data_IF_097152639387
#
_entry.id   IF_097152639387
#
_cell.length_a   1.000
_cell.length_b   1.000
_cell.length_c   1.000
_cell.angle_alpha   90.00
_cell.angle_beta   90.00
_cell.angle_gamma   90.00
#
_symmetry.space_group_name_H-M   'P 1'
#
loop_
_entity.id
_entity.type
_entity.pdbx_description
1 polymer ?
#
# COMPACT_ATOMS: atom_id res chain seq x y z
N UNK A 1 -16.51 1.96 -9.08
CA UNK A 1 -15.51 2.12 -7.66
C UNK A 1 -14.80 0.82 -7.81
N UNK A 2 -15.04 -0.53 -7.76
CA UNK A 2 -14.22 -1.52 -7.72
C UNK A 2 -13.13 -1.58 -8.53
N UNK A 3 -13.10 -0.98 -9.91
CA UNK A 3 -12.32 -0.72 -10.51
C UNK A 3 -11.43 0.37 -10.37
N UNK A 4 -11.86 1.43 -10.00
CA UNK A 4 -11.11 2.63 -9.71
C UNK A 4 -10.10 2.16 -8.55
N UNK A 5 -10.58 1.93 -7.63
CA UNK A 5 -10.26 1.44 -6.29
C UNK A 5 -8.69 0.80 -6.64
N UNK A 6 -9.02 -0.59 -7.58
CA UNK A 6 -8.15 -1.29 -8.46
C UNK A 6 -6.83 -0.76 -9.02
N UNK A 7 -7.39 0.23 -10.01
CA UNK A 7 -6.33 0.71 -10.85
C UNK A 7 -5.68 1.54 -9.49
N UNK A 8 -5.99 2.52 -8.38
CA UNK A 8 -5.32 3.30 -7.49
C UNK A 8 -4.06 2.48 -7.01
N UNK A 9 -4.56 1.33 -6.28
CA UNK A 9 -3.94 0.14 -5.96
C UNK A 9 -2.77 -0.15 -7.05
N UNK A 10 -3.15 -0.63 -7.50
CA UNK A 10 -2.40 -1.29 -9.08
C UNK A 10 -1.01 -0.20 -9.56
N UNK A 11 -1.62 1.08 -9.28
CA UNK A 11 -0.79 2.50 -9.81
C UNK A 11 0.26 2.71 -8.80
N UNK A 12 -0.22 2.57 -7.61
CA UNK A 12 0.44 3.16 -5.73
C UNK A 12 1.20 1.80 -5.90
N UNK A 13 0.87 0.70 -6.16
CA UNK A 13 1.95 -0.13 -5.88
C UNK A 13 3.69 0.01 -6.94
N UNK A 14 3.27 0.18 -8.24
CA UNK A 14 4.05 -0.26 -8.99
C UNK A 14 4.67 1.26 -9.08
N UNK A 15 4.21 2.60 -8.58
CA UNK A 15 5.30 3.63 -8.23
C UNK A 15 5.78 3.61 -6.96
N UNK A 16 4.93 2.74 -6.04
CA UNK A 16 6.29 2.41 -5.04
C UNK A 16 7.31 1.49 -5.29
N UNK A 17 6.85 0.33 -6.01
CA UNK A 17 8.29 -0.48 -5.73
C UNK A 17 9.41 -0.06 -7.00
N UNK A 18 8.42 0.63 -8.10
CA UNK A 18 9.57 0.72 -9.18
C UNK A 18 10.79 1.63 -9.12
N UNK A 19 9.91 2.79 -8.16
CA UNK A 19 11.03 4.02 -7.68
C UNK A 19 11.92 3.47 -6.62
N UNK A 20 11.10 2.93 -5.85
CA UNK A 20 12.32 2.62 -4.78
C UNK A 20 13.58 1.80 -5.09
N UNK A 21 13.33 0.47 -6.26
CA UNK A 21 14.15 -0.42 -6.24
C UNK A 21 15.63 0.59 -7.21
N UNK A 22 14.90 1.25 -8.36
CA UNK A 22 15.86 2.45 -8.97
C UNK A 22 16.51 3.20 -8.28
N UNK A 23 15.47 3.88 -7.44
CA UNK A 23 16.33 4.87 -6.42
C UNK A 23 17.39 4.47 -5.51
N UNK A 24 17.47 3.05 -5.49
CA UNK A 24 18.11 2.35 -4.19
C UNK A 24 19.51 1.92 -5.05
N UNK A 25 19.51 1.68 -5.85
CA UNK A 25 20.38 0.96 -7.14
C UNK A 25 21.27 2.32 -7.29
N UNK A 26 20.47 3.59 -8.29
CA UNK A 26 21.06 4.61 -8.51
C UNK A 26 21.97 5.29 -7.56
N UNK A 27 21.53 5.56 -6.19
CA UNK A 27 22.00 6.62 -5.22
C UNK A 27 22.64 5.77 -4.14
N UNK A 28 22.31 4.96 -3.88
CA UNK A 28 22.76 3.87 -2.59
C UNK A 28 23.40 2.51 -3.36
N UNK A 29 23.83 2.13 -4.91
CA UNK A 29 24.13 1.35 -4.88
C UNK A 29 24.04 -0.52 -4.48
N UNK A 30 22.73 -0.30 -3.74
CA UNK A 30 21.78 -1.19 -3.09
C UNK A 30 21.34 -2.05 -3.70
N UNK A 31 21.13 -3.38 -3.58
CA UNK A 31 19.74 -3.64 -4.46
C UNK A 31 18.62 -4.27 -3.00
N UNK A 32 17.44 -3.49 -2.63
CA UNK A 32 17.02 -3.93 -1.87
C UNK A 32 15.76 -4.82 -1.98
N UNK A 33 15.95 -5.64 -3.28
CA UNK A 33 15.01 -6.84 -2.99
C UNK A 33 15.52 -7.97 -4.63
N UNK A 34 15.73 -8.90 -4.18
CA UNK A 34 16.43 -9.67 -5.32
C UNK A 34 15.59 -10.30 -6.28
N UNK A 35 15.76 -10.97 -7.14
CA UNK A 35 15.04 -11.75 -8.14
C UNK A 35 13.60 -12.49 -7.97
N UNK A 36 14.20 -13.34 -6.96
CA UNK A 36 13.12 -14.25 -6.36
C UNK A 36 12.27 -14.14 -5.67
N UNK A 37 12.68 -12.44 -4.76
CA UNK A 37 12.12 -12.19 -3.31
C UNK A 37 10.68 -11.25 -4.82
N UNK A 38 11.04 -10.31 -5.72
CA UNK A 38 9.63 -10.00 -6.90
C UNK A 38 8.85 -10.72 -7.26
N UNK A 39 9.57 -12.19 -7.31
CA UNK A 39 8.35 -13.34 -7.75
C UNK A 39 7.29 -13.83 -6.90
N UNK A 40 8.04 -14.03 -5.10
CA UNK A 40 7.32 -14.29 -4.03
C UNK A 40 6.43 -12.95 -3.89
N UNK A 41 7.00 -11.35 -4.14
CA UNK A 41 5.74 -10.97 -4.27
C UNK A 41 4.67 -10.60 -4.98
N UNK A 42 4.91 -11.11 -6.13
CA UNK A 42 4.37 -11.09 -7.20
C UNK A 42 3.24 -12.27 -6.71
N UNK A 43 3.50 -13.23 -6.88
CA UNK A 43 2.42 -14.26 -6.55
C UNK A 43 1.49 -14.48 -5.02
N UNK A 44 2.34 -13.84 -4.06
CA UNK A 44 1.24 -13.71 -3.07
C UNK A 44 0.67 -12.69 -2.94
N UNK A 45 1.09 -11.17 -4.18
CA UNK A 45 -0.45 -10.12 -4.49
C UNK A 45 -1.23 -10.74 -5.06
N UNK A 46 -1.03 -11.42 -5.89
CA UNK A 46 -1.63 -11.63 -7.16
C UNK A 46 -2.93 -12.91 -6.38
N UNK A 47 -2.69 -13.88 -4.87
CA UNK A 47 -3.32 -14.40 -4.62
C UNK A 47 -4.33 -13.75 -4.09
N UNK A 48 -4.18 -12.40 -3.30
CA UNK A 48 -5.14 -11.76 -2.50
C UNK A 48 -5.59 -10.61 -3.59
N UNK A 49 -5.25 -10.31 -4.58
CA UNK A 49 -6.20 -9.38 -5.40
C UNK A 49 -6.95 -10.22 -6.41
N UNK A 50 -7.21 -11.54 -6.55
CA UNK A 50 -7.98 -12.19 -6.86
C UNK A 50 -9.55 -12.62 -6.13
N UNK A 51 -8.67 -12.07 -4.59
CA UNK A 51 -9.93 -11.95 -3.61
C UNK A 51 -11.01 -10.70 -3.77
N UNK A 52 -10.39 -9.91 -4.54
CA UNK A 52 -10.50 -8.19 -4.58
C UNK A 52 -12.24 -8.61 -5.80
N UNK A 53 -12.23 -9.36 -6.62
CA UNK A 53 -13.38 -10.08 -7.67
C UNK A 53 -14.50 -9.71 -6.45
N UNK A 54 -14.42 -10.59 -5.47
CA UNK A 54 -15.58 -11.03 -4.08
C UNK A 54 -15.49 -10.22 -2.93
N UNK A 55 -15.09 -9.11 -3.52
CA UNK A 55 -15.08 -7.78 -2.21
C UNK A 55 -16.41 -7.19 -2.57
N UNK A 56 -16.79 -6.82 -0.85
CA UNK A 56 -18.40 -6.41 -0.89
C UNK A 56 -18.36 -4.29 -1.33
N UNK A 57 -17.64 -4.17 -2.49
CA UNK A 57 -17.77 -2.71 -2.59
C UNK A 57 -19.27 -2.35 -3.29
N UNK A 58 -20.07 -1.40 -2.55
CA UNK A 58 -20.86 -0.66 -3.02
C UNK A 58 -21.07 -0.24 -3.78
N UNK A 59 -22.06 -0.66 -4.83
CA UNK A 59 -22.72 0.05 -5.90
C UNK A 59 -23.15 1.28 -6.01
N UNK A 60 -22.18 2.77 -6.70
CA UNK A 60 -23.18 3.88 -7.19
C UNK A 60 -24.15 3.57 -7.96
N UNK A 61 -25.48 4.00 -6.97
CA UNK A 61 -26.60 4.66 -7.55
C UNK A 61 -26.72 5.14 -9.14
N UNK A 62 -25.54 6.03 -9.60
CA UNK A 62 -25.50 6.57 -10.37
C UNK A 62 -23.82 6.04 -11.56
N UNK A 63 -23.75 6.16 -12.44
CA UNK A 63 -22.58 5.68 -13.39
C UNK A 63 -21.69 6.30 -12.65
N UNK A 64 -20.20 5.07 -12.77
CA UNK A 64 -19.51 6.02 -12.14
C UNK A 64 -18.41 6.12 -13.35
N UNK A 65 -18.41 7.63 -13.97
CA UNK A 65 -17.29 7.82 -14.92
C UNK A 65 -16.25 7.82 -14.34
N UNK A 66 -15.15 6.90 -15.18
CA UNK A 66 -13.75 6.73 -14.91
C UNK A 66 -12.84 8.30 -14.71
N UNK A 67 -12.87 8.95 -14.10
CA UNK A 67 -11.87 10.25 -13.56
C UNK A 67 -10.58 10.19 -13.43
N UNK A 68 -10.21 9.20 -14.53
CA UNK A 68 -8.71 9.00 -14.79
C UNK A 68 -7.53 10.52 -14.20
N UNK A 69 -7.38 11.66 -13.97
CA UNK A 69 -6.64 12.78 -13.33
C UNK A 69 -6.79 12.02 -11.80
N UNK A 70 -7.70 12.10 -11.40
CA UNK A 70 -8.05 11.78 -9.71
C UNK A 70 -7.54 10.39 -9.59
N UNK A 71 -7.86 9.53 -10.15
CA UNK A 71 -7.17 8.29 -10.19
C UNK A 71 -5.61 8.10 -9.91
N UNK A 72 -4.90 8.90 -10.93
CA UNK A 72 -3.69 8.83 -10.93
C UNK A 72 -3.22 10.14 -10.47
N UNK A 73 -3.35 10.81 -9.70
CA UNK A 73 -3.43 12.11 -8.79
C UNK A 73 -3.56 11.29 -7.56
N UNK A 74 -4.31 10.67 -7.34
CA UNK A 74 -4.29 9.56 -5.52
C UNK A 74 -3.17 8.43 -5.70
N UNK A 75 -3.28 7.98 -6.57
CA UNK A 75 -1.73 6.59 -6.94
C UNK A 75 -0.87 7.14 -6.69
N UNK A 76 -0.64 8.30 -7.48
CA UNK A 76 0.60 8.86 -7.25
C UNK A 76 1.21 9.48 -6.02
N UNK A 77 0.20 9.96 -5.28
CA UNK A 77 0.45 10.05 -3.91
C UNK A 77 0.50 9.62 -2.90
N UNK A 78 -0.27 8.18 -2.77
CA UNK A 78 -0.32 7.25 -2.59
C UNK A 78 1.23 6.30 -2.59
N UNK A 79 1.43 6.36 -3.54
CA UNK A 79 2.43 5.26 -3.96
C UNK A 79 4.34 6.50 -3.50
N UNK A 80 4.11 7.65 -3.35
CA UNK A 80 4.72 8.77 -3.14
C UNK A 80 5.38 8.66 -1.72
N UNK A 81 4.22 8.46 -1.18
CA UNK A 81 4.22 8.71 0.27
C UNK A 81 4.78 7.14 0.77
N UNK A 82 4.15 5.66 -0.02
CA UNK A 82 5.04 4.85 0.23
C UNK A 82 6.31 4.15 0.08
N UNK A 83 6.53 5.03 -1.03
CA UNK A 83 8.08 5.29 -1.65
C UNK A 83 8.80 6.40 -0.36
N UNK A 84 8.34 7.05 0.18
CA UNK A 84 9.33 7.65 1.85
C UNK A 84 9.38 6.95 2.77
N UNK A 85 8.13 6.27 2.99
CA UNK A 85 7.89 4.94 3.63
C UNK A 85 9.23 4.20 3.83
N UNK A 86 9.43 3.46 2.47
CA UNK A 86 10.76 2.44 1.93
C UNK A 86 11.68 3.22 2.21
N UNK A 87 12.24 4.29 2.28
CA UNK A 87 13.53 5.32 1.83
C UNK A 87 13.59 5.49 3.71
N UNK A 88 12.33 5.82 4.48
CA UNK A 88 12.66 6.15 5.97
C UNK A 88 13.14 4.92 6.72
N UNK A 89 12.74 3.78 6.52
CA UNK A 89 13.05 2.21 6.77
C UNK A 89 14.34 1.68 6.47
N UNK A 90 14.61 2.07 5.31
CA UNK A 90 15.91 1.83 4.62
C UNK A 90 16.91 2.84 5.47
N UNK A 91 16.75 3.63 5.68
CA UNK A 91 17.85 4.56 6.35
C UNK A 91 18.08 4.30 7.75
N UNK A 92 16.36 4.37 8.48
CA UNK A 92 17.12 3.79 9.77
C UNK A 92 17.53 2.33 9.93
N UNK A 93 17.17 1.00 9.29
CA UNK A 93 17.65 -0.30 9.18
C UNK A 93 19.57 -0.07 8.73
N UNK A 94 20.02 0.69 8.18
CA UNK A 94 21.29 0.86 7.67
C UNK A 94 22.26 1.56 8.87
N UNK A 95 21.61 3.03 9.03
CA UNK A 95 22.38 3.93 9.77
C UNK A 95 22.25 4.20 11.15
N UNK A 96 20.79 3.75 11.58
CA UNK A 96 20.74 3.55 13.46
C UNK A 96 20.91 2.14 14.00
N UNK A 97 20.21 1.05 13.34
CA UNK A 97 20.47 -0.24 13.26
C UNK A 97 21.88 -0.91 12.69
N UNK A 98 22.53 -0.22 12.13
CA UNK A 98 23.49 -1.09 11.47
C UNK A 98 23.04 -2.47 11.43
N UNK A 99 22.03 -2.62 10.28
CA UNK A 99 21.58 -3.99 9.81
C UNK A 99 22.47 -4.31 8.60
N UNK A 100 22.88 -5.90 8.94
CA UNK A 100 23.65 -6.76 7.34
C UNK A 100 22.88 -6.03 6.26
N UNK A 101 23.37 -5.48 5.03
CA UNK A 101 22.94 -5.43 3.74
C UNK A 101 21.63 -6.69 3.53
N UNK A 102 21.63 -7.84 3.38
CA UNK A 102 20.92 -9.07 3.03
C UNK A 102 19.84 -9.31 4.18
N UNK A 103 20.15 -8.71 5.54
CA UNK A 103 18.63 -8.57 6.39
C UNK A 103 18.19 -7.16 6.34
N UNK A 104 18.55 -6.16 5.82
CA UNK A 104 18.03 -5.11 4.76
C UNK A 104 17.28 -5.80 4.01
N UNK A 105 17.30 -6.72 3.09
CA UNK A 105 16.88 -6.88 1.62
C UNK A 105 15.39 -7.59 2.63
N UNK A 106 15.74 -8.73 3.47
CA UNK A 106 14.49 -9.40 3.63
C UNK A 106 13.48 -8.27 4.30
N UNK A 107 13.81 -7.60 5.35
CA UNK A 107 12.85 -6.34 5.96
C UNK A 107 12.75 -5.48 5.29
N UNK A 108 12.97 -5.29 3.75
CA UNK A 108 12.38 -4.29 2.82
C UNK A 108 11.37 -5.63 2.18
N UNK A 109 11.46 -6.23 1.91
CA UNK A 109 10.34 -7.40 1.54
C UNK A 109 9.31 -8.08 2.11
N UNK A 110 9.71 -7.80 3.46
CA UNK A 110 8.44 -7.74 4.34
C UNK A 110 7.35 -6.48 4.66
N UNK A 111 8.32 -5.28 4.58
CA UNK A 111 7.95 -4.32 4.27
C UNK A 111 6.63 -4.21 3.08
N UNK A 112 7.39 -4.64 1.87
CA UNK A 112 7.20 -4.12 0.76
C UNK A 112 5.92 -5.30 0.68
N UNK A 113 5.38 -6.67 1.08
CA UNK A 113 4.73 -7.13 0.90
C UNK A 113 3.22 -7.04 1.99
N UNK A 114 3.45 -6.32 3.74
CA UNK A 114 2.75 -6.18 4.31
C UNK A 114 2.00 -4.74 3.77
N UNK A 115 3.09 -3.86 3.71
CA UNK A 115 2.27 -2.18 2.91
C UNK A 115 1.78 -2.53 1.42
N UNK A 116 1.63 -3.02 0.47
CA UNK A 116 0.85 -3.78 0.10
C UNK A 116 -0.21 -4.27 -0.15
N UNK A 117 -0.60 -4.93 0.83
CA UNK A 117 -1.57 -5.60 1.00
C UNK A 117 -2.47 -5.21 1.85
N UNK A 118 -1.64 -3.99 2.78
CA UNK A 118 -2.69 -2.53 3.83
C UNK A 118 -3.04 -1.81 2.50
N UNK A 119 -2.59 -1.54 1.84
CA UNK A 119 -3.09 -0.33 0.94
C UNK A 119 -4.64 -0.93 -0.20
N UNK A 120 -4.60 -2.08 -0.06
CA UNK A 120 -5.73 -2.61 -0.35
C UNK A 120 -6.61 -1.99 0.06
N UNK A 121 -6.64 -2.15 1.47
CA UNK A 121 -7.73 -1.43 2.48
C UNK A 121 -7.76 0.01 2.26
N UNK A 122 -7.16 1.10 2.27
CA UNK A 122 -6.36 2.34 2.15
C UNK A 122 -7.78 2.61 0.77
N UNK A 123 -7.34 1.95 -0.21
CA UNK A 123 -8.00 2.46 -1.68
C UNK A 123 -9.30 1.45 -1.86
N UNK A 124 -10.05 1.17 -1.12
CA UNK A 124 -11.23 0.12 -1.20
C UNK A 124 -12.19 1.37 -1.26
N UNK A 125 -11.62 2.10 -0.49
CA UNK A 125 -13.02 3.70 0.28
C UNK A 125 -12.27 4.69 -0.28
N UNK A 126 -13.20 5.37 -0.38
CA UNK A 126 -12.98 6.76 -0.81
C UNK A 126 -12.57 7.63 0.28
N UNK A 127 -13.58 7.18 1.55
CA UNK A 127 -13.47 7.65 2.93
C UNK A 127 -12.34 6.90 3.69
N UNK A 128 -12.62 7.10 5.08
CA UNK A 128 -11.78 6.09 6.09
C UNK A 128 -11.66 4.66 5.99
N UNK A 129 -11.00 4.55 5.99
CA UNK A 129 -10.68 2.64 5.88
C UNK A 129 -11.71 1.96 6.68
N UNK A 130 -12.05 2.73 7.59
CA UNK A 130 -13.11 1.88 8.68
C UNK A 130 -14.32 2.26 8.36
N UNK A 131 -14.44 2.98 7.37
CA UNK A 131 -15.82 3.37 6.84
C UNK A 131 -16.69 2.17 6.69
N UNK A 132 -16.04 1.27 5.85
CA UNK A 132 -17.08 -0.20 5.39
C UNK A 132 -16.19 -1.27 5.60
N UNK A 133 -16.87 -2.05 6.34
CA UNK A 133 -16.20 -3.40 6.80
C UNK A 133 -15.66 -4.22 5.23
N UNK A 134 -14.55 -4.88 4.98
CA UNK A 134 -14.64 -5.31 4.01
C UNK A 134 -14.84 -6.90 4.04
N UNK A 135 -15.05 -7.42 2.93
CA UNK A 135 -15.45 -8.85 2.77
C UNK A 135 -14.12 -9.78 3.84
N UNK A 136 -15.37 -10.62 4.35
CA UNK A 136 -14.32 -11.60 4.62
C UNK A 136 -13.41 -12.64 4.31
N UNK A 137 -13.54 -12.95 2.37
CA UNK A 137 -12.74 -12.96 1.80
C UNK A 137 -11.72 -12.72 1.36
N UNK A 138 -11.41 -11.14 1.42
CA UNK A 138 -10.38 -10.44 1.25
C UNK A 138 -9.64 -10.54 2.49
N UNK A 139 -10.48 -10.30 3.59
CA UNK A 139 -9.74 -10.04 4.79
C UNK A 139 -8.93 -11.75 5.16
N UNK A 140 -9.55 -12.87 5.02
CA UNK A 140 -9.00 -13.90 5.09
C UNK A 140 -7.77 -14.21 4.00
N UNK A 141 -8.25 -14.06 2.73
CA UNK A 141 -6.87 -13.89 1.78
C UNK A 141 -5.90 -13.37 2.42
N UNK A 142 -5.61 -11.96 2.48
CA UNK A 142 -4.55 -11.30 2.81
C UNK A 142 -3.72 -11.83 4.18
N UNK A 143 -4.69 -12.13 5.36
CA UNK A 143 -3.95 -12.91 6.42
C UNK A 143 -3.34 -14.31 5.92
N UNK A 144 -4.10 -14.74 5.03
CA UNK A 144 -3.11 -16.09 4.41
C UNK A 144 -1.87 -15.67 4.00
N UNK A 145 -1.90 -15.02 3.02
CA UNK A 145 -1.03 -14.62 2.22
C UNK A 145 0.10 -13.62 3.13
N UNK A 146 0.03 -13.09 4.22
CA UNK A 146 0.49 -12.43 5.03
C UNK A 146 1.39 -13.48 6.07
N UNK A 147 0.56 -14.27 6.54
CA UNK A 147 1.27 -15.21 7.82
C UNK A 147 2.30 -16.28 6.84
N UNK A 148 2.00 -16.27 5.51
CA UNK A 148 3.16 -17.29 4.18
C UNK A 148 3.89 -16.15 4.57
N UNK A 149 4.15 -15.08 4.30
CA UNK A 149 5.51 -13.87 3.72
C UNK A 149 5.98 -13.86 5.20
N UNK A 150 5.32 -13.70 6.04
CA UNK A 150 6.11 -13.21 7.35
C UNK A 150 6.50 -14.43 7.44
N UNK A 151 6.38 -15.69 7.55
CA UNK A 151 6.89 -17.36 7.92
C UNK A 151 8.45 -17.33 6.78
N UNK A 152 8.06 -17.35 5.94
CA UNK A 152 8.84 -16.87 4.71
C UNK A 152 10.14 -16.25 4.82
N UNK A 153 10.05 -14.69 5.10
CA UNK A 153 10.90 -13.82 6.04
C UNK A 153 11.43 -13.95 7.61
N UNK A 154 11.02 -14.59 8.16
CA UNK A 154 11.60 -15.36 9.42
C UNK A 154 12.35 -15.93 9.61
N UNK A 155 12.01 -17.44 8.84
CA UNK A 155 12.56 -18.43 8.79
C UNK A 155 13.79 -18.42 7.64
N UNK A 156 13.68 -17.60 6.65
CA UNK A 156 14.77 -17.11 5.79
C UNK A 156 14.64 -18.01 4.33
N UNK A 157 13.97 -18.53 3.86
CA UNK A 157 13.16 -19.04 2.75
C UNK A 157 13.49 -18.21 1.29
N UNK A 158 14.71 -18.26 0.76
CA UNK A 158 14.85 -17.31 -0.37
C UNK A 158 15.42 -16.33 -0.03
N UNK A 159 16.29 -15.85 1.20
CA UNK A 159 16.40 -14.85 1.98
C UNK A 159 17.10 -14.80 3.58
N UNK A 160 17.79 -13.80 3.21
CA UNK A 160 18.33 -13.89 5.15
C UNK A 160 17.31 -13.69 6.28
N UNK A 161 17.12 -14.99 7.73
CA UNK A 161 16.07 -15.04 8.12
C UNK A 161 16.54 -13.70 9.15
N UNK A 162 15.44 -12.94 8.91
CA UNK A 162 14.82 -12.08 9.65
C UNK A 162 14.70 -11.99 11.26
N UNK A 163 13.88 -13.23 11.53
CA UNK A 163 13.74 -13.10 13.44
C UNK A 163 12.65 -12.53 13.22
N UNK A 164 11.57 -13.10 14.38
CA UNK A 164 10.17 -12.58 15.01
C UNK A 164 10.80 -11.17 15.43
N UNK A 165 11.70 -10.80 16.14
CA UNK A 165 11.67 -9.36 16.75
C UNK A 165 11.55 -7.95 15.14
N UNK A 166 12.30 -8.26 14.78
CA UNK A 166 12.53 -7.32 13.05
C UNK A 166 11.19 -7.67 12.81
N UNK A 167 10.51 -8.88 12.01
CA UNK A 167 9.39 -9.06 11.72
C UNK A 167 7.76 -8.19 12.25
N UNK A 168 7.96 -8.60 13.97
CA UNK A 168 6.82 -7.59 14.38
C UNK A 168 7.22 -5.95 14.51
N UNK A 169 8.64 -5.37 14.54
CA UNK A 169 9.33 -4.12 14.22
C UNK A 169 8.34 -3.49 12.64
N UNK A 170 8.54 -4.41 12.29
CA UNK A 170 8.36 -3.92 10.38
C UNK A 170 6.62 -4.24 10.40
N UNK A 171 6.09 -4.80 10.53
CA UNK A 171 4.70 -5.50 11.27
C UNK A 171 4.17 -3.64 11.81
N UNK A 172 4.25 -3.52 12.89
CA UNK A 172 4.34 -2.27 13.64
C UNK A 172 4.29 -1.16 12.69
N UNK A 173 5.74 -0.86 11.99
CA UNK A 173 6.15 0.39 11.44
C UNK A 173 5.01 0.29 9.97
N UNK A 174 4.73 -1.24 9.26
CA UNK A 174 3.56 -1.07 8.42
C UNK A 174 1.82 -0.28 9.09
N UNK A 175 1.86 -0.68 10.04
CA UNK A 175 0.45 -0.56 10.70
C UNK A 175 0.39 0.88 11.06
N UNK A 176 1.71 1.58 11.33
CA UNK A 176 1.84 3.06 12.26
C UNK A 176 1.53 3.58 10.50
N UNK A 177 1.99 3.33 9.23
CA UNK A 177 2.50 4.23 7.94
C UNK A 177 0.82 3.47 7.07
N UNK A 178 0.18 2.40 7.52
CA UNK A 178 -1.02 1.97 6.94
C UNK A 178 -2.01 3.19 7.63
N UNK A 179 -1.93 3.77 8.65
CA UNK A 179 -3.13 4.93 9.21
C UNK A 179 -2.57 6.33 8.59
N UNK A 180 -1.30 6.13 8.69
CA UNK A 180 -0.27 7.94 8.08
C UNK A 180 -1.30 8.00 6.38
N UNK A 181 -1.28 6.77 5.41
CA UNK A 181 -1.55 6.83 4.49
C UNK A 181 -3.21 6.68 4.08
N UNK A 182 -3.74 6.44 5.31
CA UNK A 182 -5.11 6.46 5.00
C UNK A 182 -5.06 8.36 5.14
N UNK A 183 -4.64 8.66 6.36
CA UNK A 183 -4.90 10.13 6.07
C UNK A 183 -4.36 10.75 5.05
N UNK A 184 -3.26 10.43 4.40
CA UNK A 184 -2.50 11.39 3.03
C UNK A 184 -3.95 11.37 2.00
N UNK A 185 -4.07 9.82 1.81
CA UNK A 185 -5.25 10.08 1.13
C UNK A 185 -6.57 10.74 1.00
N UNK A 186 -6.97 10.89 2.33
CA UNK A 186 -8.51 11.69 2.49
C UNK A 186 -7.83 12.75 1.86
N UNK A 187 -6.70 13.31 2.68
CA UNK A 187 -6.26 14.95 2.31
C UNK A 187 -5.82 14.69 0.80
N UNK A 188 -5.56 14.26 -0.04
CA UNK A 188 -5.42 13.77 -1.51
C UNK A 188 -6.53 14.24 -1.98
N UNK A 189 -7.56 13.42 -1.92
CA UNK A 189 -9.08 13.40 -1.87
C UNK A 189 -9.94 14.75 -2.19
N UNK A 190 -9.81 15.17 -0.94
CA UNK A 190 -9.87 16.77 -1.08
C UNK A 190 -9.32 17.71 -1.75
N UNK A 191 -8.11 18.04 -1.92
CA UNK A 191 -7.50 18.68 -3.44
C UNK A 191 -7.92 18.35 -4.57
N UNK A 192 -8.04 16.57 -4.97
CA UNK A 192 -8.08 16.22 -6.31
C UNK A 192 -9.95 16.31 -6.61
N UNK A 193 -10.62 15.95 -5.67
CA UNK A 193 -12.06 15.80 -5.95
C UNK A 193 -12.67 16.98 -5.91
N UNK A 194 -12.59 17.14 -7.22
CA UNK A 194 -13.79 18.40 -7.74
C UNK A 194 -15.06 18.49 -6.83
N UNK A 195 -15.64 17.53 -6.50
CA UNK A 195 -16.87 17.39 -5.91
C UNK A 195 -17.08 17.60 -4.41
N UNK A 196 -15.68 17.42 -4.07
CA UNK A 196 -15.36 17.93 -2.64
C UNK A 196 -15.60 19.55 -2.17
N UNK A 197 -15.97 20.20 -1.26
CA UNK A 197 -15.32 21.64 -1.21
C UNK A 197 -13.85 20.65 -0.96
N UNK A 198 -13.11 22.01 -1.11
CA UNK A 198 -11.71 21.90 -1.69
C UNK A 198 -11.06 22.78 -0.26
N UNK A 199 -10.02 22.68 0.34
CA UNK A 199 -9.53 23.83 1.63
C UNK A 199 -9.23 24.56 1.58
N UNK A 200 -10.07 25.54 0.91
CA UNK A 200 -10.57 26.79 0.72
C UNK A 200 -11.71 26.75 -0.28
N UNK A 201 -12.91 25.74 -0.32
CA UNK A 201 -14.04 26.44 -0.78
C UNK A 201 -15.10 26.10 0.13
N UNK A 202 -15.50 27.57 0.26
CA UNK A 202 -16.58 27.56 1.04
C UNK A 202 -17.59 26.38 0.99
N UNK A 203 -18.18 25.84 1.71
CA UNK A 203 -19.91 25.01 1.41
C UNK A 203 -20.70 25.42 0.22
N UNK A 204 -20.76 25.09 -0.91
CA UNK A 204 -21.87 25.15 -1.74
C UNK A 204 -22.71 24.41 -1.17
N UNK A 205 -24.21 24.69 -0.60
CA UNK A 205 -25.08 23.70 0.07
C UNK A 205 -25.57 23.15 -1.31
N UNK A 206 -25.31 21.90 -1.70
CA UNK A 206 -26.75 21.54 -2.90
C UNK A 206 -27.72 21.33 -2.15
N UNK A 207 -28.83 22.16 -2.40
CA UNK A 207 -30.09 21.67 -2.41
C UNK A 207 -30.49 20.26 -2.80
N UNK A 208 -30.98 19.75 -1.67
CA UNK A 208 -32.16 18.73 -2.27
C UNK A 208 -33.12 19.37 -2.75
N UNK A 209 -33.34 19.55 -4.37
CA UNK A 209 -34.81 19.65 -4.90
C UNK A 209 -35.72 18.53 -4.62
N UNK A 210 -36.86 18.28 -4.06
CA UNK A 210 -37.64 17.56 -3.95
C UNK A 210 -38.05 16.27 -4.91
#
# INVERSE_FOLDING_TARGET
>A
QRMNSYAIYRIAETIRVLLFMTLSILVFNFYPVTAVMIVLLALLNDGAILSIAYDNVRGSDKPEAWDMPLVMGIATVLGVAGLAASFLLFYLAENYFHLSQDMIQSLIYLKLSVAGHLTIFITRTRGPFWSHKPSKTLLGAVLVTQVIATLITVYGLFMTPLGWGWALAVWGYALVWFLVNDRIKLLAYRVFDQRLPGLLGTKKRVGYAK
#
